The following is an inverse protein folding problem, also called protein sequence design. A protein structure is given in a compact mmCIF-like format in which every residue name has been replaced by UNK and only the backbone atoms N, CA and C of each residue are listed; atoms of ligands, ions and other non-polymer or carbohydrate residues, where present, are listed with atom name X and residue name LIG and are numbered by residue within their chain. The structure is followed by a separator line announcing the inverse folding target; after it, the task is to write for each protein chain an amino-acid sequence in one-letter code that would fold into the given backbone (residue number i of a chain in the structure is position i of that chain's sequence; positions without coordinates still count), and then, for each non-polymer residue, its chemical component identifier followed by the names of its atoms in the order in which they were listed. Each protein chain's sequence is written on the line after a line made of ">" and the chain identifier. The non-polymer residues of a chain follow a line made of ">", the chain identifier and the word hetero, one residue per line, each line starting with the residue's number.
data_IF_773911960717
#
_entry.id   IF_773911960717
#
_cell.length_a   1.000
_cell.length_b   1.000
_cell.length_c   1.000
_cell.angle_alpha   90.00
_cell.angle_beta   90.00
_cell.angle_gamma   90.00
#
_symmetry.space_group_name_H-M   'P 1'
#
loop_
_entity.id
_entity.type
_entity.pdbx_description
1 polymer ?
#
# COMPACT_ATOMS: atom_id res chain seq x y z
N UNK A 1 -16.37 -9.44 40.71
CA UNK A 1 -15.59 -8.17 39.88
C UNK A 1 -15.47 -8.90 38.71
N UNK A 2 -16.15 -9.31 37.50
CA UNK A 2 -15.80 -9.69 36.51
C UNK A 2 -15.71 -8.98 35.10
N UNK A 3 -14.73 -8.49 35.02
CA UNK A 3 -14.03 -7.70 33.73
C UNK A 3 -14.13 -8.33 32.48
N UNK A 4 -15.37 -8.37 32.00
CA UNK A 4 -15.61 -8.69 30.58
C UNK A 4 -15.06 -7.88 29.84
N UNK A 5 -13.49 -7.82 29.49
CA UNK A 5 -12.95 -7.32 28.36
C UNK A 5 -13.43 -7.56 27.06
N UNK A 6 -13.95 -7.01 26.88
CA UNK A 6 -15.03 -7.43 25.17
C UNK A 6 -13.86 -6.13 24.44
N UNK A 7 -12.68 -6.77 23.67
CA UNK A 7 -11.63 -6.21 22.83
C UNK A 7 -12.47 -5.67 21.73
N UNK A 8 -13.22 -4.87 21.50
CA UNK A 8 -13.68 -4.30 20.61
C UNK A 8 -12.26 -4.45 19.42
N UNK A 9 -12.13 -5.85 18.24
CA UNK A 9 -11.83 -6.06 18.10
C UNK A 9 -11.61 -4.85 16.70
N UNK A 10 -10.91 -3.09 16.92
CA UNK A 10 -10.88 -2.53 16.17
C UNK A 10 -10.50 -2.96 14.52
N UNK A 11 -11.25 -2.43 13.45
CA UNK A 11 -10.89 -2.61 11.86
C UNK A 11 -9.42 -2.51 11.87
N UNK A 12 -8.66 -1.87 12.34
CA UNK A 12 -7.08 -1.84 12.69
C UNK A 12 -6.65 -2.94 12.64
N UNK A 13 -6.69 -3.29 14.03
CA UNK A 13 -6.13 -5.18 14.68
C UNK A 13 -6.48 -6.25 13.59
N UNK A 14 -7.53 -6.17 12.74
CA UNK A 14 -7.37 -7.32 11.60
C UNK A 14 -6.94 -6.55 10.42
N UNK A 15 -6.93 -5.81 9.61
CA UNK A 15 -6.12 -5.03 8.94
C UNK A 15 -4.20 -5.19 9.60
N UNK A 16 -4.25 -5.26 10.92
CA UNK A 16 -2.80 -5.34 11.12
C UNK A 16 -2.15 -6.79 10.77
N UNK A 17 -3.42 -7.75 11.54
CA UNK A 17 -2.93 -9.28 11.81
C UNK A 17 -3.01 -9.68 10.03
N UNK A 18 -4.02 -9.45 9.41
CA UNK A 18 -3.77 -9.31 7.76
C UNK A 18 -2.80 -9.22 6.91
N UNK A 19 -2.11 -8.02 7.32
CA UNK A 19 -0.79 -7.21 7.10
C UNK A 19 0.16 -8.35 7.72
N UNK A 20 0.14 -8.69 9.02
CA UNK A 20 0.97 -9.78 9.46
C UNK A 20 1.30 -11.17 8.92
N UNK A 21 -0.11 -11.54 8.69
CA UNK A 21 0.15 -12.98 7.97
C UNK A 21 0.33 -12.79 6.21
N UNK A 22 -0.42 -11.41 5.46
CA UNK A 22 0.64 -11.59 4.00
C UNK A 22 1.50 -10.94 4.09
N UNK A 23 1.88 -10.50 5.12
CA UNK A 23 3.66 -9.92 5.08
C UNK A 23 4.37 -11.08 5.44
N UNK A 24 3.92 -12.61 5.86
CA UNK A 24 5.09 -13.60 6.22
C UNK A 24 5.33 -14.26 5.44
N UNK A 25 5.12 -14.10 3.80
CA UNK A 25 5.20 -14.81 2.38
C UNK A 25 5.80 -14.13 1.80
N UNK A 26 7.55 -14.03 1.52
CA UNK A 26 8.40 -13.27 0.40
C UNK A 26 7.34 -12.91 -0.67
N UNK A 27 6.79 -13.92 -1.33
CA UNK A 27 5.64 -14.13 -2.56
C UNK A 27 5.18 -13.31 -2.77
N UNK A 28 4.30 -13.20 -1.53
CA UNK A 28 2.70 -12.09 -1.37
C UNK A 28 3.14 -10.89 -1.81
N UNK A 29 4.18 -10.63 -0.72
CA UNK A 29 4.69 -8.90 -0.80
C UNK A 29 4.81 -8.72 -1.95
N UNK A 30 5.87 -9.24 -2.63
CA UNK A 30 5.95 -8.50 -4.42
C UNK A 30 4.56 -8.53 -5.44
N UNK A 31 3.75 -9.85 -5.21
CA UNK A 31 2.69 -9.53 -5.68
C UNK A 31 1.56 -8.45 -5.21
N UNK A 32 1.72 -7.60 -3.99
CA UNK A 32 0.61 -6.89 -3.21
C UNK A 32 1.57 -5.89 -4.00
N UNK A 33 2.97 -5.36 -3.99
CA UNK A 33 3.42 -4.06 -4.75
C UNK A 33 3.34 -4.34 -6.38
N UNK A 34 3.35 -5.07 -7.04
CA UNK A 34 3.37 -5.70 -8.09
C UNK A 34 1.78 -5.33 -8.62
N UNK A 35 1.09 -5.83 -7.69
CA UNK A 35 -0.48 -5.02 -8.20
C UNK A 35 -0.95 -3.17 -7.82
N UNK A 36 -0.09 -2.93 -6.58
CA UNK A 36 -0.60 -1.60 -6.83
C UNK A 36 0.25 -0.86 -7.51
N UNK A 37 1.30 -1.69 -8.43
CA UNK A 37 2.22 -0.27 -9.26
C UNK A 37 0.91 -0.74 -10.49
N UNK A 38 1.01 -1.99 -10.73
CA UNK A 38 -0.09 -2.02 -11.70
C UNK A 38 -1.19 -0.98 -11.89
N UNK A 39 -2.12 -1.22 -10.92
CA UNK A 39 -3.11 -0.45 -10.31
C UNK A 39 -2.91 1.28 -10.45
N UNK A 40 -1.66 1.86 -10.04
CA UNK A 40 -1.34 3.10 -10.34
C UNK A 40 -0.73 3.65 -11.62
N UNK A 41 -0.34 2.45 -12.36
CA UNK A 41 0.06 2.43 -14.10
C UNK A 41 -1.49 2.71 -14.54
N UNK A 42 -2.18 1.94 -14.59
CA UNK A 42 -3.56 1.73 -14.65
C UNK A 42 -4.62 2.90 -14.48
N UNK A 43 -4.51 3.52 -13.08
CA UNK A 43 -5.36 5.04 -13.03
C UNK A 43 -4.41 6.36 -14.03
N UNK A 44 -3.29 6.22 -13.88
CA UNK A 44 -2.71 7.46 -14.40
C UNK A 44 -2.40 6.95 -16.18
N UNK A 45 -2.58 5.83 -17.06
CA UNK A 45 -2.99 5.95 -17.97
C UNK A 45 -4.34 6.10 -18.65
N UNK A 46 -5.31 5.82 -17.99
CA UNK A 46 -6.82 6.02 -17.60
C UNK A 46 -7.20 7.55 -17.76
N UNK A 47 -6.15 8.28 -16.74
CA UNK A 47 -7.02 9.56 -15.91
C UNK A 47 -5.95 10.80 -17.36
N UNK A 48 -4.96 10.39 -18.15
CA UNK A 48 -4.17 10.90 -19.06
C UNK A 48 -4.96 10.68 -20.77
N UNK A 49 -5.88 9.02 -20.82
CA UNK A 49 -5.94 9.36 -22.10
C UNK A 49 -7.74 9.54 -22.03
N UNK A 50 -8.76 8.44 -21.55
CA UNK A 50 -10.22 8.22 -21.87
C UNK A 50 -10.67 9.00 -21.27
N UNK A 51 -10.21 9.10 -20.09
CA UNK A 51 -10.72 10.71 -18.72
C UNK A 51 -9.86 12.09 -19.05
N UNK A 52 -9.29 12.57 -19.86
CA UNK A 52 -8.58 13.64 -20.03
C UNK A 52 -10.22 14.93 -20.24
N UNK A 53 -10.32 14.44 -21.44
CA UNK A 53 -11.59 15.28 -21.61
C UNK A 53 -12.84 15.25 -20.61
N UNK A 54 -13.11 14.20 -19.86
CA UNK A 54 -14.38 14.57 -18.63
C UNK A 54 -13.68 15.12 -17.61
N UNK A 55 -12.30 14.98 -17.17
CA UNK A 55 -11.64 15.72 -16.13
C UNK A 55 -11.46 17.28 -16.79
N UNK A 56 -10.86 18.01 -18.00
CA UNK A 56 -10.95 19.52 -18.02
C UNK A 56 -12.31 19.67 -17.53
N UNK A 57 -13.41 19.07 -18.17
CA UNK A 57 -14.80 19.75 -17.77
C UNK A 57 -15.19 20.69 -16.03
N UNK A 58 -14.37 19.84 -15.46
CA UNK A 58 -14.57 20.12 -14.14
C UNK A 58 -13.24 20.29 -12.79
N UNK A 59 -12.42 21.53 -12.56
CA UNK A 59 -11.03 21.29 -11.97
C UNK A 59 -10.89 20.82 -11.24
N UNK A 60 -12.07 20.76 -9.97
CA UNK A 60 -12.24 19.84 -8.89
C UNK A 60 -12.27 18.30 -9.20
N UNK A 61 -13.06 17.64 -10.27
CA UNK A 61 -12.55 16.58 -10.42
C UNK A 61 -11.07 16.21 -10.46
N UNK A 62 -10.88 16.95 -11.76
CA UNK A 62 -8.75 16.46 -11.64
C UNK A 62 -8.39 16.50 -10.19
N UNK A 63 -8.38 18.04 -9.30
CA UNK A 63 -7.46 17.69 -8.17
C UNK A 63 -7.75 16.94 -7.99
N UNK A 64 -9.14 16.01 -7.80
CA UNK A 64 -9.41 14.90 -6.45
C UNK A 64 -8.92 13.74 -7.27
N UNK A 65 -9.32 12.99 -8.76
CA UNK A 65 -8.52 12.35 -9.39
C UNK A 65 -7.16 11.95 -8.82
N UNK A 66 -6.10 13.55 -9.83
CA UNK A 66 -4.96 13.09 -8.99
C UNK A 66 -4.47 13.28 -7.40
N UNK A 67 -5.07 14.09 -6.91
CA UNK A 67 -4.99 13.46 -5.49
C UNK A 67 -5.08 11.88 -5.00
N UNK A 68 -5.76 11.30 -5.95
CA UNK A 68 -5.71 9.73 -4.93
C UNK A 68 -4.94 9.26 -5.33
N UNK A 69 -4.48 9.80 -7.23
CA UNK A 69 -3.15 8.60 -8.22
C UNK A 69 -2.28 8.98 -6.87
N UNK A 70 -1.89 10.31 -6.34
CA UNK A 70 -0.07 11.14 -5.71
C UNK A 70 -0.50 9.63 -4.64
N UNK A 71 -1.63 10.22 -4.15
CA UNK A 71 -1.83 8.95 -3.03
C UNK A 71 -2.00 7.56 -3.11
N UNK A 72 -1.45 6.81 -4.13
CA UNK A 72 -1.70 5.95 -4.35
C UNK A 72 0.06 5.63 -4.42
N UNK A 73 0.73 6.39 -5.33
CA UNK A 73 2.11 6.78 -5.19
C UNK A 73 2.92 6.42 -4.19
N UNK A 74 2.14 7.96 -3.12
CA UNK A 74 3.16 7.59 -1.65
C UNK A 74 2.90 6.49 -1.00
N UNK A 75 1.45 5.54 -1.06
CA UNK A 75 1.19 4.71 -0.47
C UNK A 75 2.11 3.31 -1.22
N UNK A 76 2.50 3.69 -2.10
CA UNK A 76 3.79 2.58 -3.14
C UNK A 76 5.31 3.05 -2.63
N UNK A 77 5.43 4.03 -2.87
CA UNK A 77 6.74 4.39 -1.87
C UNK A 77 7.33 3.75 -0.45
N UNK A 78 5.90 4.09 0.39
CA UNK A 78 5.76 3.18 1.58
C UNK A 78 6.26 2.35 1.69
N UNK A 79 5.02 1.15 0.84
CA UNK A 79 5.56 -0.02 0.74
C UNK A 79 6.97 -1.01 0.37
N UNK A 80 7.13 -0.19 -1.00
CA UNK A 80 8.56 -0.21 -0.93
C UNK A 80 9.66 0.41 -0.12
N UNK A 81 9.59 1.43 0.65
CA UNK A 81 10.62 1.65 1.32
C UNK A 81 10.85 0.79 2.65
N UNK A 82 9.28 0.08 2.88
CA UNK A 82 9.25 -1.21 4.04
C UNK A 82 9.81 -2.47 3.46
N UNK A 83 10.12 -2.50 2.23
CA UNK A 83 10.37 -3.69 1.48
C UNK A 83 11.82 -3.89 1.67
N UNK A 84 12.30 -2.34 1.38
CA UNK A 84 13.94 -2.45 1.41
C UNK A 84 14.39 -2.37 2.49
N UNK A 85 14.04 -1.88 3.74
CA UNK A 85 14.22 -1.81 5.05
C UNK A 85 14.58 -3.17 5.77
N UNK A 86 13.57 -4.33 5.07
CA UNK A 86 13.13 -5.47 6.28
C UNK A 86 14.48 -6.29 5.36
N UNK A 87 14.59 -6.08 3.96
CA UNK A 87 15.89 -6.90 3.25
C UNK A 87 17.05 -6.54 3.75
N UNK A 88 17.61 -5.21 3.86
CA UNK A 88 18.40 -4.60 4.79
C UNK A 88 18.63 -5.25 6.20
N UNK A 89 17.21 -5.62 6.73
CA UNK A 89 17.61 -6.46 7.89
C UNK A 89 17.60 -7.40 8.34
N UNK A 90 17.39 -8.16 7.02
CA UNK A 90 17.35 -9.70 6.95
C UNK A 90 19.04 -9.92 6.35
N UNK A 91 19.88 -8.75 5.53
CA UNK A 91 21.31 -9.09 5.65
C UNK A 91 22.30 -8.80 6.51
N UNK A 92 21.42 -7.82 7.49
CA UNK A 92 22.37 -7.25 8.54
C UNK A 92 22.25 -8.79 9.89
N UNK A 93 21.48 -9.23 10.06
CA UNK A 93 21.12 -10.54 11.17
C UNK A 93 21.86 -11.70 10.31
N UNK A 94 21.64 -12.16 8.91
CA UNK A 94 22.78 -12.99 8.28
C UNK A 94 24.74 -12.90 8.53
N UNK A 95 24.71 -11.28 8.55
CA UNK A 95 26.04 -10.66 8.55
C UNK A 95 26.82 -10.99 9.52
N UNK A 96 25.75 -10.77 10.80
CA UNK A 96 26.32 -10.96 12.54
C UNK A 96 26.15 -12.40 12.93
N UNK A 97 26.00 -13.54 12.02
CA UNK A 97 26.27 -14.80 12.75
C UNK A 97 27.78 -15.33 12.01
N UNK A 98 27.89 -14.80 10.83
CA UNK A 98 29.53 -14.89 10.08
C UNK A 98 30.43 -14.41 11.45
#
# INVERSE_FOLDING_TARGET
>A
MLISMRRKMSWFSFAIIAARAFLQLRETRRRIIFYTIVALLAVFALGNWPLASWLEEAPLRFLFYWAGCAFLAIFLFLLGLYDFLRIIKEYKEVRGKL
#
